data_IF_920699667087
#
_entry.id   IF_920699667087
#
_cell.length_a   1.000
_cell.length_b   1.000
_cell.length_c   1.000
_cell.angle_alpha   90.00
_cell.angle_beta   90.00
_cell.angle_gamma   90.00
#
_symmetry.space_group_name_H-M   'P 1'
#
loop_
_entity.id
_entity.type
_entity.pdbx_description
1 polymer ?
#
# COMPACT_ATOMS: atom_id res chain seq x y z
N UNK A 1 16.02 -4.62 9.15
CA UNK A 1 16.56 -4.81 7.43
C UNK A 1 16.64 -5.97 6.85
N UNK A 2 16.73 -7.27 7.29
CA UNK A 2 16.00 -8.33 6.57
C UNK A 2 15.23 -8.11 5.62
N UNK A 3 15.66 -8.90 4.12
CA UNK A 3 14.83 -8.73 3.35
C UNK A 3 14.87 -7.82 2.29
N UNK A 4 15.29 -6.31 2.71
CA UNK A 4 15.18 -5.38 2.32
C UNK A 4 16.19 -4.68 1.37
N UNK A 5 17.80 -5.26 1.92
CA UNK A 5 18.54 -5.04 1.26
C UNK A 5 19.11 -6.00 0.36
N UNK A 6 19.43 -5.35 -1.14
CA UNK A 6 19.92 -5.85 -2.29
C UNK A 6 20.93 -5.42 -2.81
N UNK A 7 22.12 -6.61 -3.38
CA UNK A 7 22.79 -6.00 -4.24
C UNK A 7 22.65 -5.65 -5.82
N UNK A 8 23.17 -4.15 -5.68
CA UNK A 8 23.14 -3.89 -7.35
C UNK A 8 23.63 -4.73 -8.41
N UNK A 9 25.08 -5.58 -8.06
CA UNK A 9 25.36 -5.79 -8.75
C UNK A 9 25.06 -7.52 -8.84
N UNK A 10 24.58 -8.20 -8.21
CA UNK A 10 24.00 -9.88 -8.66
C UNK A 10 22.85 -10.00 -8.39
N UNK A 11 21.87 -8.86 -7.38
CA UNK A 11 20.40 -8.64 -7.30
C UNK A 11 20.03 -9.76 -5.68
N UNK A 12 21.15 -10.30 -5.43
CA UNK A 12 21.09 -10.98 -4.03
C UNK A 12 20.88 -10.23 -2.59
N UNK A 13 20.29 -10.72 -1.74
CA UNK A 13 19.92 -10.26 -0.79
C UNK A 13 20.77 -10.29 0.03
N UNK A 14 21.49 -8.88 0.55
CA UNK A 14 22.05 -8.98 1.71
C UNK A 14 21.88 -9.37 2.85
N UNK A 15 23.01 -10.56 3.49
CA UNK A 15 22.80 -11.32 4.96
C UNK A 15 23.47 -10.65 6.23
N UNK A 16 23.05 -10.35 7.28
CA UNK A 16 23.96 -9.87 8.85
C UNK A 16 24.83 -10.78 8.82
N UNK A 17 26.22 -10.35 9.27
CA UNK A 17 27.19 -11.29 9.82
C UNK A 17 27.62 -10.69 10.57
N UNK A 18 28.29 -11.70 11.88
CA UNK A 18 29.55 -10.79 12.94
C UNK A 18 30.49 -11.51 13.07
N UNK A 19 30.91 -10.13 13.28
CA UNK A 19 32.69 -9.73 13.00
C UNK A 19 32.94 -9.69 14.47
N UNK A 20 34.50 -9.96 14.99
CA UNK A 20 35.21 -9.68 15.72
C UNK A 20 36.58 -9.10 15.33
N UNK A 21 36.69 -8.06 15.93
CA UNK A 21 37.66 -6.98 15.63
C UNK A 21 37.93 -6.47 16.87
N UNK A 22 39.40 -6.73 16.80
CA UNK A 22 39.97 -6.57 18.46
C UNK A 22 39.50 -6.73 19.89
N UNK A 23 38.33 -7.92 19.67
CA UNK A 23 37.49 -8.02 20.95
C UNK A 23 35.94 -7.80 20.84
N UNK A 24 35.75 -6.89 19.95
CA UNK A 24 34.64 -6.26 19.79
C UNK A 24 33.95 -7.07 19.03
N UNK A 25 32.58 -7.23 19.24
CA UNK A 25 31.66 -8.13 18.52
C UNK A 25 31.35 -6.73 17.38
N UNK A 26 30.81 -6.96 15.93
CA UNK A 26 30.76 -5.87 15.01
C UNK A 26 29.99 -6.73 13.86
N UNK A 27 28.72 -6.18 13.89
CA UNK A 27 27.52 -6.52 12.75
C UNK A 27 27.81 -5.75 11.73
N UNK A 28 28.39 -6.79 10.49
CA UNK A 28 28.24 -6.29 8.86
C UNK A 28 27.52 -6.60 8.21
N UNK A 29 26.76 -6.22 6.95
CA UNK A 29 26.21 -6.47 5.63
C UNK A 29 26.63 -6.93 4.87
N UNK A 30 26.59 -8.19 4.46
CA UNK A 30 27.30 -8.41 3.00
C UNK A 30 26.68 -9.54 1.84
N UNK A 31 26.88 -8.90 0.59
CA UNK A 31 26.14 -9.67 0.22
C UNK A 31 26.01 -11.61 0.15
N UNK A 32 25.17 -12.13 -0.29
CA UNK A 32 24.53 -13.69 -0.05
C UNK A 32 25.58 -13.90 -1.15
N UNK A 33 25.30 -13.71 -1.87
CA UNK A 33 26.18 -14.50 -3.21
C UNK A 33 28.04 -14.48 -2.76
N UNK A 34 27.80 -13.15 -2.42
CA UNK A 34 29.82 -12.99 -1.75
C UNK A 34 30.28 -13.74 -0.46
N UNK A 35 28.86 -14.51 0.05
CA UNK A 35 29.18 -14.85 1.39
C UNK A 35 29.25 -16.84 0.95
N UNK A 36 28.77 -16.87 -0.08
CA UNK A 36 28.59 -17.97 -0.39
C UNK A 36 29.68 -18.75 -1.51
N UNK A 37 30.54 -17.59 -1.65
CA UNK A 37 31.82 -17.83 -2.20
C UNK A 37 32.59 -16.41 -2.71
N UNK A 38 33.91 -16.07 -2.06
CA UNK A 38 34.05 -14.61 -2.77
C UNK A 38 34.06 -14.68 -3.66
N UNK A 39 34.56 -15.01 -4.72
CA UNK A 39 34.47 -15.04 -5.86
C UNK A 39 33.60 -14.82 -6.60
N UNK A 40 32.35 -14.82 -6.00
CA UNK A 40 30.96 -14.97 -6.75
C UNK A 40 30.39 -13.37 -6.90
N UNK A 41 30.95 -12.51 -6.22
CA UNK A 41 30.44 -11.65 -6.40
C UNK A 41 31.31 -10.15 -5.49
N UNK A 42 32.56 -9.99 -6.02
CA UNK A 42 33.82 -9.68 -5.52
C UNK A 42 34.11 -7.77 -5.22
N UNK A 43 32.83 -7.35 -6.32
CA UNK A 43 32.84 -5.65 -6.13
C UNK A 43 31.56 -5.48 -4.68
N UNK A 44 30.85 -6.71 -4.72
CA UNK A 44 29.91 -5.84 -3.65
C UNK A 44 30.88 -5.60 -2.23
N UNK A 45 30.38 -3.80 -2.05
CA UNK A 45 30.82 -4.20 -0.71
C UNK A 45 30.46 -4.61 0.58
N UNK A 46 30.92 -4.45 1.70
CA UNK A 46 30.70 -4.62 3.31
C UNK A 46 29.99 -3.31 3.74
N UNK A 47 29.18 -3.63 4.05
CA UNK A 47 28.63 -2.35 5.28
C UNK A 47 28.44 -2.98 6.55
N UNK A 48 28.95 -1.61 7.45
CA UNK A 48 28.71 -1.57 8.76
C UNK A 48 27.22 -1.51 9.43
N UNK A 49 26.72 -2.04 9.85
CA UNK A 49 25.36 -1.91 10.11
C UNK A 49 24.78 -0.79 10.96
N UNK A 50 25.78 -0.20 11.61
CA UNK A 50 25.18 1.36 12.16
C UNK A 50 25.12 2.63 11.23
N UNK A 51 26.32 2.61 10.27
CA UNK A 51 25.92 3.33 8.79
C UNK A 51 25.25 2.88 8.16
N UNK A 52 24.59 1.60 7.87
CA UNK A 52 23.43 1.35 7.07
C UNK A 52 22.17 1.73 7.76
N UNK A 53 22.15 1.50 9.01
CA UNK A 53 20.70 2.13 9.80
C UNK A 53 21.07 3.38 9.82
N UNK A 54 21.97 4.46 10.22
CA UNK A 54 21.39 5.55 9.93
C UNK A 54 21.35 6.29 8.99
N UNK A 55 22.30 5.88 7.64
CA UNK A 55 21.63 6.12 6.32
C UNK A 55 20.16 6.20 5.76
N UNK A 56 19.57 4.39 6.71
CA UNK A 56 18.20 4.74 5.98
C UNK A 56 17.63 5.50 6.79
N UNK A 57 17.80 5.92 8.12
CA UNK A 57 16.90 6.91 9.02
C UNK A 57 17.10 8.08 8.84
N UNK A 58 18.37 8.48 8.00
CA UNK A 58 18.04 9.68 7.03
C UNK A 58 17.37 10.25 5.64
N UNK A 59 17.65 9.07 4.90
CA UNK A 59 16.69 9.22 3.60
C UNK A 59 15.09 9.24 4.38
N UNK A 60 14.86 8.66 5.18
CA UNK A 60 13.52 8.74 5.50
C UNK A 60 12.51 10.35 6.25
N UNK A 61 13.84 10.24 6.62
CA UNK A 61 13.77 11.90 7.23
C UNK A 61 13.71 13.10 6.25
N UNK A 62 14.58 13.09 5.42
CA UNK A 62 14.57 13.39 4.16
C UNK A 62 13.05 13.17 4.10
N UNK A 63 12.98 12.45 3.57
CA UNK A 63 11.53 12.32 2.35
C UNK A 63 10.20 12.77 2.92
N UNK A 64 10.25 12.32 4.43
CA UNK A 64 9.00 12.36 5.36
C UNK A 64 8.64 13.58 6.13
N UNK A 65 10.09 14.02 7.21
CA UNK A 65 10.27 14.93 7.86
C UNK A 65 10.68 16.47 6.81
N UNK A 66 11.36 16.41 6.51
CA UNK A 66 11.88 17.71 5.75
C UNK A 66 10.91 18.10 4.86
N UNK A 67 9.63 17.33 4.10
CA UNK A 67 8.99 17.93 3.15
C UNK A 67 7.62 17.73 4.60
N UNK A 68 7.50 18.58 5.06
CA UNK A 68 6.25 18.51 6.34
C UNK A 68 5.18 19.15 4.97
N UNK A 69 5.61 19.96 4.16
CA UNK A 69 4.59 20.20 3.54
C UNK A 69 3.83 19.26 2.62
N UNK A 70 4.10 18.26 2.51
CA UNK A 70 3.84 17.76 1.29
C UNK A 70 3.00 16.31 2.13
N UNK A 71 3.37 16.00 3.01
CA UNK A 71 1.99 15.19 3.50
C UNK A 71 0.90 15.19 4.18
N UNK A 72 1.33 16.64 4.58
CA UNK A 72 -0.37 17.27 5.04
C UNK A 72 -1.39 17.52 3.79
N UNK A 73 -0.35 18.28 2.90
CA UNK A 73 -1.05 18.22 1.23
C UNK A 73 -1.57 17.28 0.74
N UNK A 74 -0.69 16.26 0.83
CA UNK A 74 -0.88 14.66 -0.73
C UNK A 74 -2.34 14.07 0.65
N UNK A 75 -1.80 14.34 2.11
CA UNK A 75 -3.51 13.77 2.61
C UNK A 75 -4.74 14.77 2.21
N UNK A 76 -4.76 15.98 2.83
CA UNK A 76 -5.51 16.87 2.07
C UNK A 76 -6.09 16.58 0.74
N UNK A 77 -4.94 16.30 -0.86
CA UNK A 77 -5.63 16.38 -1.95
C UNK A 77 -5.96 14.54 -1.83
N UNK A 78 -5.74 13.69 -0.99
CA UNK A 78 -6.05 12.80 -1.00
C UNK A 78 -7.56 12.47 -0.31
N UNK A 79 -7.97 13.07 0.61
CA UNK A 79 -9.14 13.24 1.54
C UNK A 79 -10.20 14.09 0.77
N UNK A 80 -9.71 15.33 -0.19
CA UNK A 80 -10.26 15.76 -1.29
C UNK A 80 -10.71 15.37 -2.09
N UNK A 81 -10.37 14.85 -2.62
CA UNK A 81 -10.76 13.61 -4.15
C UNK A 81 -11.69 12.61 -3.73
N UNK A 82 -11.49 12.24 -2.26
CA UNK A 82 -12.00 10.71 -2.00
C UNK A 82 -13.22 10.53 -1.04
N UNK A 83 -14.16 11.90 -0.59
CA UNK A 83 -15.13 12.43 -0.07
C UNK A 83 -16.59 12.64 -0.13
N UNK A 84 -16.79 12.84 -0.76
CA UNK A 84 -18.38 13.37 -1.14
C UNK A 84 -19.06 12.24 -2.17
N UNK A 85 -18.71 12.24 -3.52
CA UNK A 85 -19.19 11.44 -4.72
C UNK A 85 -19.60 9.89 -4.56
N UNK A 86 -18.89 9.10 -3.29
CA UNK A 86 -19.00 7.75 -3.79
C UNK A 86 -19.84 7.45 -2.24
N UNK A 87 -20.25 8.03 -1.14
CA UNK A 87 -21.21 7.88 -0.60
C UNK A 87 -22.86 8.27 -0.74
N UNK A 88 -22.62 9.45 -1.57
CA UNK A 88 -24.14 9.79 -2.23
C UNK A 88 -24.34 8.87 -3.35
N UNK A 89 -22.97 8.42 -4.14
CA UNK A 89 -23.42 7.37 -5.56
C UNK A 89 -24.24 6.02 -4.49
N UNK A 90 -23.50 5.69 -3.58
CA UNK A 90 -23.94 4.21 -3.58
C UNK A 90 -25.57 4.37 -2.41
N UNK A 91 -25.93 5.52 -1.90
CA UNK A 91 -27.23 6.06 -1.53
C UNK A 91 -27.89 6.10 -2.50
N UNK A 92 -27.74 6.51 -3.94
CA UNK A 92 -28.61 6.53 -4.99
C UNK A 92 -28.57 5.29 -5.79
N UNK A 93 -27.53 4.25 -6.07
CA UNK A 93 -27.29 2.88 -6.22
C UNK A 93 -28.29 2.74 -5.64
N UNK A 94 -28.21 2.53 -4.24
CA UNK A 94 -29.36 1.54 -3.14
C UNK A 94 -31.03 1.95 -3.41
N UNK A 95 -31.19 3.06 -3.50
CA UNK A 95 -32.34 3.59 -3.64
C UNK A 95 -33.30 2.91 -5.10
N UNK A 96 -32.22 3.18 -6.25
CA UNK A 96 -32.54 2.81 -7.31
C UNK A 96 -33.11 1.04 -7.76
N UNK A 97 -32.14 0.54 -7.17
CA UNK A 97 -32.16 -1.02 -6.82
C UNK A 97 -33.72 -1.24 -5.96
N UNK A 98 -33.66 -0.67 -4.87
CA UNK A 98 -35.32 -0.83 -4.43
C UNK A 98 -36.25 -0.59 -4.73
N UNK A 99 -36.08 0.58 -5.52
CA UNK A 99 -37.63 0.81 -6.68
C UNK A 99 -37.28 0.00 -7.62
N UNK A 100 -36.36 -0.59 -7.85
CA UNK A 100 -37.32 -1.44 -9.36
C UNK A 100 -37.29 -2.74 -8.70
N UNK A 101 -36.73 -3.09 -7.62
CA UNK A 101 -37.52 -4.29 -6.70
C UNK A 101 -39.08 -4.45 -6.61
N UNK A 102 -39.43 -2.92 -6.46
CA UNK A 102 -40.48 -2.79 -5.75
C UNK A 102 -41.86 -2.87 -7.49
N UNK A 103 -40.72 -2.76 -8.55
CA UNK A 103 -41.68 -2.20 -9.89
C UNK A 103 -41.88 -3.78 -10.36
N UNK A 104 -41.03 -4.74 -9.77
CA UNK A 104 -40.90 -6.14 -10.27
C UNK A 104 -42.13 -6.89 -9.61
N UNK A 105 -42.01 -6.79 -7.73
CA UNK A 105 -43.03 -7.16 -7.30
C UNK A 105 -44.66 -7.10 -7.79
N UNK A 106 -44.95 -5.30 -8.50
CA UNK A 106 -46.26 -5.12 -8.75
C UNK A 106 -46.10 -6.05 -10.48
N UNK A 107 -45.25 -5.66 -11.36
CA UNK A 107 -45.15 -6.50 -11.97
C UNK A 107 -45.44 -7.89 -12.29
N UNK A 108 -44.88 -9.06 -11.23
CA UNK A 108 -45.41 -10.11 -10.85
C UNK A 108 -47.03 -10.09 -10.11
N UNK A 109 -47.31 -9.00 -9.74
CA UNK A 109 -48.73 -9.88 -9.07
C UNK A 109 -50.19 -9.13 -10.05
N UNK A 110 -49.20 -7.90 -11.72
CA UNK A 110 -50.49 -7.97 -12.30
C UNK A 110 -50.09 -9.14 -13.21
N UNK A 111 -49.12 -10.10 -13.27
CA UNK A 111 -48.98 -11.23 -14.58
C UNK A 111 -49.89 -11.95 -14.21
N UNK A 112 -49.67 -12.64 -12.42
CA UNK A 112 -50.58 -13.19 -11.67
C UNK A 112 -52.27 -13.30 -12.10
N UNK A 113 -52.78 -11.64 -11.74
CA UNK A 113 -54.00 -11.31 -11.73
C UNK A 113 -54.56 -11.47 -13.49
N UNK A 114 -54.13 -11.66 -14.27
CA UNK A 114 -53.97 -11.00 -15.95
C UNK A 114 -53.68 -12.73 -16.56
N UNK A 115 -53.47 -14.02 -15.86
CA UNK A 115 -53.13 -15.33 -16.21
C UNK A 115 -52.27 -14.94 -16.81
N UNK A 116 -50.62 -14.31 -17.46
CA UNK A 116 -50.41 -13.82 -18.29
C UNK A 116 -49.77 -15.20 -18.86
N UNK A 117 -49.06 -15.20 -20.26
CA UNK A 117 -48.52 -16.05 -20.96
C UNK A 117 -47.38 -15.41 -21.87
N UNK A 118 -46.62 -14.85 -20.91
CA UNK A 118 -45.52 -14.33 -21.91
C UNK A 118 -45.34 -12.76 -22.18
N UNK A 119 -46.68 -11.64 -21.75
CA UNK A 119 -47.14 -10.54 -22.71
C UNK A 119 -46.01 -9.53 -21.36
N UNK A 120 -45.25 -9.85 -20.11
CA UNK A 120 -44.18 -9.17 -19.41
C UNK A 120 -42.99 -9.14 -19.35
N UNK A 121 -42.47 -10.80 -20.40
CA UNK A 121 -40.88 -11.16 -20.29
C UNK A 121 -40.29 -10.11 -20.80
N UNK A 122 -40.36 -9.77 -21.80
CA UNK A 122 -39.39 -8.16 -22.09
C UNK A 122 -39.57 -7.64 -20.72
N UNK A 123 -40.34 -6.92 -20.23
CA UNK A 123 -40.30 -5.81 -19.05
C UNK A 123 -39.24 -6.87 -17.89
N UNK A 124 -39.97 -7.92 -17.26
CA UNK A 124 -39.03 -8.89 -16.26
C UNK A 124 -37.58 -9.11 -17.32
N UNK A 125 -36.89 -9.43 -18.21
CA UNK A 125 -35.67 -8.70 -18.52
C UNK A 125 -35.26 -7.72 -18.49
N UNK A 126 -35.93 -6.67 -18.96
CA UNK A 126 -35.67 -5.19 -19.03
C UNK A 126 -34.71 -5.09 -17.51
N UNK A 127 -35.81 -5.39 -16.12
CA UNK A 127 -35.39 -4.76 -14.97
C UNK A 127 -34.84 -5.92 -14.49
N UNK A 128 -34.74 -7.22 -14.69
CA UNK A 128 -33.30 -8.23 -14.38
C UNK A 128 -31.72 -7.53 -14.70
N UNK A 129 -32.04 -7.04 -16.14
CA UNK A 129 -30.80 -6.45 -16.76
C UNK A 129 -30.46 -5.49 -15.86
N UNK A 130 -31.10 -4.15 -16.10
CA UNK A 130 -30.56 -2.82 -14.77
C UNK A 130 -30.29 -3.33 -13.13
N UNK A 131 -31.22 -4.48 -12.46
CA UNK A 131 -30.82 -5.19 -11.39
C UNK A 131 -29.02 -5.22 -11.36
N UNK A 132 -29.13 -6.31 -12.04
CA UNK A 132 -27.76 -6.96 -12.47
C UNK A 132 -26.29 -5.55 -12.54
N UNK A 133 -26.81 -5.08 -13.53
CA UNK A 133 -25.63 -3.40 -13.83
C UNK A 133 -25.69 -2.80 -12.91
N UNK A 134 -26.74 -2.44 -11.63
CA UNK A 134 -26.56 -1.90 -10.45
C UNK A 134 -26.07 -2.33 -9.36
N UNK A 135 -26.18 -3.77 -9.35
CA UNK A 135 -25.53 -4.34 -7.99
C UNK A 135 -23.71 -4.72 -8.35
N UNK A 136 -23.19 -4.85 -9.80
CA UNK A 136 -21.93 -4.87 -10.10
C UNK A 136 -21.60 -3.42 -9.92
N UNK A 137 -21.85 -2.50 -9.87
CA UNK A 137 -21.67 -1.38 -10.03
C UNK A 137 -21.75 -0.76 -8.40
N UNK A 138 -22.34 -1.27 -7.47
CA UNK A 138 -22.53 -1.46 -5.95
C UNK A 138 -21.57 -2.08 -5.49
N UNK A 139 -21.20 -3.30 -5.71
CA UNK A 139 -20.10 -4.11 -5.71
C UNK A 139 -18.79 -3.45 -6.38
N UNK A 140 -18.38 -2.54 -6.85
CA UNK A 140 -17.56 -1.95 -7.19
C UNK A 140 -16.98 -0.63 -6.48
N UNK A 141 -18.13 0.08 -6.24
CA UNK A 141 -18.44 0.88 -5.00
C UNK A 141 -17.75 0.78 -3.78
N UNK A 142 -18.28 -0.46 -3.38
CA UNK A 142 -17.97 -1.10 -1.81
C UNK A 142 -16.17 -1.52 -1.78
N UNK A 143 -16.14 -2.02 -3.20
CA UNK A 143 -14.80 -2.48 -3.01
C UNK A 143 -13.44 -1.31 -3.36
N UNK A 144 -13.71 -0.10 -3.80
CA UNK A 144 -12.89 0.61 -3.37
C UNK A 144 -12.93 1.57 -2.40
N UNK A 145 -14.54 1.65 -1.54
CA UNK A 145 -14.11 2.28 -0.16
C UNK A 145 -13.78 1.28 0.67
N UNK A 146 -13.39 0.20 0.80
CA UNK A 146 -12.86 -0.91 1.47
C UNK A 146 -11.32 -0.79 1.23
N UNK A 147 -10.69 -1.02 -0.19
CA UNK A 147 -9.16 -0.69 -0.31
C UNK A 147 -9.10 0.84 0.20
N UNK A 148 -9.58 2.34 0.39
CA UNK A 148 -9.24 3.45 0.85
C UNK A 148 -9.40 2.99 2.24
N UNK A 149 -10.42 2.98 2.94
CA UNK A 149 -10.00 3.07 4.09
C UNK A 149 -9.20 1.81 4.93
N UNK A 150 -8.80 0.75 4.47
CA UNK A 150 -7.18 -0.13 4.62
C UNK A 150 -5.98 1.10 4.02
N UNK A 151 -5.75 1.88 3.19
CA UNK A 151 -4.85 2.86 2.85
C UNK A 151 -5.55 4.21 3.67
N UNK A 152 -6.42 4.46 4.10
CA UNK A 152 -6.11 5.55 5.13
C UNK A 152 -5.80 5.24 6.19
N UNK A 153 -6.11 4.16 6.89
CA UNK A 153 -5.49 3.49 7.86
C UNK A 153 -4.11 2.74 8.03
N UNK A 154 -4.02 2.72 6.76
CA UNK A 154 -2.08 2.71 6.73
C UNK A 154 -1.23 3.71 7.37
N UNK A 155 -2.30 4.86 6.34
CA UNK A 155 -1.40 6.39 6.25
C UNK A 155 -1.59 6.59 8.02
N UNK A 156 -2.57 6.91 8.52
CA UNK A 156 -2.40 7.36 9.97
C UNK A 156 -1.39 6.51 11.13
N UNK A 157 -1.32 5.13 10.99
CA UNK A 157 -0.04 4.76 11.48
C UNK A 157 1.29 4.99 11.43
N UNK A 158 1.44 4.81 9.92
CA UNK A 158 2.53 5.64 9.53
C UNK A 158 2.72 7.29 9.93
N UNK A 159 1.99 8.02 10.67
CA UNK A 159 2.08 9.24 10.52
C UNK A 159 2.46 9.50 11.64
N UNK A 160 1.76 8.21 12.87
CA UNK A 160 2.02 8.46 14.23
C UNK A 160 2.81 7.65 14.34
N UNK A 161 4.01 7.22 13.78
CA UNK A 161 5.09 6.59 13.65
C UNK A 161 6.15 7.66 13.56
N UNK A 162 5.92 8.53 12.32
CA UNK A 162 6.58 9.72 12.12
C UNK A 162 6.53 10.60 12.93
N UNK A 163 5.28 10.68 14.07
CA UNK A 163 5.36 11.49 14.92
C UNK A 163 6.28 11.48 16.13
N UNK A 164 6.59 10.13 16.38
CA UNK A 164 6.76 9.40 17.73
C UNK A 164 8.47 10.10 17.33
N UNK A 165 9.05 9.68 15.98
CA UNK A 165 9.96 9.65 15.71
C UNK A 165 11.10 11.21 15.56
N UNK A 166 9.93 12.27 15.46
CA UNK A 166 10.35 13.48 15.38
C UNK A 166 10.87 13.97 16.69
N UNK A 167 10.12 13.15 17.62
CA UNK A 167 9.70 13.18 18.94
C UNK A 167 11.67 12.78 19.62
N UNK A 168 11.89 11.28 19.36
CA UNK A 168 12.93 10.69 19.77
C UNK A 168 14.20 10.60 18.60
N UNK A 169 14.16 12.09 17.97
CA UNK A 169 15.42 11.71 17.53
C UNK A 169 15.38 10.46 16.55
N UNK A 170 16.98 10.76 15.75
CA UNK A 170 17.28 9.84 14.71
C UNK A 170 17.80 8.09 14.76
N UNK A 171 16.80 7.61 15.79
CA UNK A 171 17.12 6.23 16.11
C UNK A 171 16.63 5.09 15.79
N UNK A 172 17.11 4.08 14.74
CA UNK A 172 16.63 3.19 14.28
C UNK A 172 15.57 2.19 14.68
N UNK A 173 14.53 2.39 13.92
CA UNK A 173 13.38 1.77 14.36
C UNK A 173 13.09 0.91 12.95
N UNK A 174 13.18 -0.72 13.46
CA UNK A 174 12.77 -1.66 12.07
C UNK A 174 11.25 -1.96 11.59
N UNK A 175 10.45 -1.48 12.34
CA UNK A 175 9.09 -1.21 12.53
C UNK A 175 8.48 -0.39 11.34
N UNK A 176 9.27 1.12 11.60
CA UNK A 176 8.73 2.30 10.71
C UNK A 176 9.50 1.89 9.50
N UNK A 177 11.32 1.13 9.02
CA UNK A 177 12.01 0.88 7.77
C UNK A 177 10.73 -0.22 7.23
N UNK A 178 10.36 -1.02 7.57
CA UNK A 178 9.64 -2.13 6.81
C UNK A 178 8.17 -1.46 6.63
N UNK A 179 7.50 -0.35 7.24
CA UNK A 179 6.56 0.25 6.52
C UNK A 179 6.51 0.94 5.47
N UNK A 180 8.10 1.90 5.29
CA UNK A 180 8.32 3.20 4.63
C UNK A 180 8.83 2.32 3.03
N UNK A 181 9.33 1.48 3.41
CA UNK A 181 10.45 0.98 2.46
C UNK A 181 10.34 -0.18 2.19
N UNK A 182 10.51 0.18 0.71
CA UNK A 182 10.23 -1.20 -0.61
C UNK A 182 11.75 -1.92 -0.46
N UNK A 183 12.85 -1.20 -0.73
CA UNK A 183 13.94 -2.05 -1.11
C UNK A 183 14.91 -0.47 -0.84
N UNK A 184 16.20 -1.21 -0.73
CA UNK A 184 17.77 -1.07 0.15
C UNK A 184 18.40 -1.31 -0.97
N UNK A 185 18.86 -0.89 -2.28
CA UNK A 185 19.70 -1.53 -3.13
C UNK A 185 21.05 -0.89 -3.15
N UNK A 186 22.00 -1.68 -3.19
CA UNK A 186 23.60 -1.56 -2.83
C UNK A 186 24.30 -1.33 -3.34
N UNK A 187 24.73 -0.02 -4.22
CA UNK A 187 25.79 0.45 -5.42
C UNK A 187 26.96 0.43 -5.19
N UNK A 188 27.34 0.94 -3.79
CA UNK A 188 28.84 0.96 -3.05
C UNK A 188 28.66 1.36 -1.86
N UNK A 189 29.51 1.43 -1.27
CA UNK A 189 30.05 1.63 0.38
C UNK A 189 29.54 3.07 0.73
N UNK A 190 28.98 3.81 -0.38
CA UNK A 190 29.06 5.20 0.67
C UNK A 190 27.70 5.79 -0.33
N UNK A 191 27.37 4.97 -1.14
CA UNK A 191 25.85 5.24 -2.11
C UNK A 191 25.03 4.29 -1.94
N UNK A 192 23.72 4.57 -1.63
CA UNK A 192 22.26 3.70 -1.75
C UNK A 192 21.67 4.16 -2.22
N UNK A 193 20.65 3.50 -2.67
CA UNK A 193 19.13 4.18 -3.60
C UNK A 193 18.28 2.99 -3.12
N UNK A 194 17.42 4.10 -2.24
CA UNK A 194 16.63 3.88 -1.77
C UNK A 194 15.10 3.99 -1.82
N UNK A 195 13.79 2.98 -2.53
CA UNK A 195 13.09 3.05 -3.06
C UNK A 195 11.91 2.93 -1.90
N UNK A 196 11.19 3.53 -1.83
CA UNK A 196 10.02 3.93 -0.70
C UNK A 196 8.65 3.37 -1.49
N UNK A 197 7.75 3.08 -0.59
CA UNK A 197 6.51 2.24 -1.11
C UNK A 197 5.70 2.82 -1.17
N UNK A 198 5.55 4.23 -1.50
CA UNK A 198 4.72 5.47 -2.11
C UNK A 198 4.96 5.99 -3.27
N UNK A 199 6.40 4.80 -4.16
CA UNK A 199 6.90 5.26 -5.69
C UNK A 199 8.30 6.03 -5.13
N UNK A 200 8.45 6.79 -4.58
CA UNK A 200 9.48 7.65 -4.09
C UNK A 200 10.93 7.14 -4.49
N UNK A 201 11.57 7.38 -4.55
CA UNK A 201 13.20 7.54 -4.54
C UNK A 201 14.16 8.27 -4.16
#
# INVERSE_FOLDING_TARGET
>A
LSALVVCNKCGALYRRVTWYRKGEKQFMWRCGTRLDGKANCPDSPTLEESALQSAVMEAISRQYIQKDITLETTMQSIRSVLTPETADSEYAIRTKINELQKERKALIAKALAENDDGKYDFQFARIKQELEGLQAQLEGVQAAQKTQSVDEARMEEIAALLEKFKENGLTFDDLLVRKVVETIRVESAEKLEITFKDGNR
#
